data_IF_285762682545
#
_entry.id   IF_285762682545
#
_cell.length_a   1.000
_cell.length_b   1.000
_cell.length_c   1.000
_cell.angle_alpha   90.00
_cell.angle_beta   90.00
_cell.angle_gamma   90.00
#
_symmetry.space_group_name_H-M   'P 1'
#
loop_
_entity.id
_entity.type
_entity.pdbx_description
1 polymer ?
#
# COMPACT_ATOMS: atom_id res chain seq x y z
N UNK A 1 27.68 -10.70 0.87
CA UNK A 1 26.36 -10.62 0.61
C UNK A 1 26.38 -9.73 2.09
N UNK A 2 25.25 -8.55 1.67
CA UNK A 2 24.86 -8.00 2.48
C UNK A 2 23.51 -7.19 2.24
N UNK A 3 22.56 -6.65 3.03
CA UNK A 3 21.28 -6.12 2.57
C UNK A 3 21.12 -4.78 3.00
N UNK A 4 20.81 -3.99 2.07
CA UNK A 4 20.40 -2.70 2.79
C UNK A 4 18.30 -2.54 2.48
N UNK A 5 18.16 -1.73 3.68
CA UNK A 5 16.57 -1.30 3.89
C UNK A 5 16.40 0.50 3.72
N UNK A 6 15.42 0.98 3.05
CA UNK A 6 15.28 2.28 3.34
C UNK A 6 13.67 2.41 3.30
N UNK A 7 13.38 2.79 4.36
CA UNK A 7 11.87 3.30 4.51
C UNK A 7 11.44 4.90 3.86
N UNK A 8 10.04 4.81 3.76
CA UNK A 8 9.73 5.81 3.10
C UNK A 8 8.45 6.29 3.53
N UNK A 9 7.91 7.16 3.93
CA UNK A 9 6.32 7.51 4.33
C UNK A 9 5.59 8.58 2.64
N UNK A 10 4.49 7.95 2.23
CA UNK A 10 3.67 9.02 1.67
C UNK A 10 2.10 8.55 1.97
N UNK A 11 1.46 10.08 1.64
CA UNK A 11 -0.05 10.13 1.93
C UNK A 11 -0.42 9.69 0.58
N UNK A 12 -1.85 9.12 0.61
CA UNK A 12 -2.76 8.49 -0.65
C UNK A 12 -3.52 8.19 -0.31
N UNK A 13 -4.72 8.35 -0.93
CA UNK A 13 -6.18 7.79 -0.63
C UNK A 13 -6.82 7.01 -1.88
N UNK A 14 -7.72 5.99 -1.34
CA UNK A 14 -8.22 4.99 -2.13
C UNK A 14 -10.11 4.69 -1.34
N UNK A 15 -10.12 3.81 -2.25
CA UNK A 15 -11.57 3.06 -2.08
C UNK A 15 -11.35 1.80 -2.54
N UNK A 16 -12.17 1.27 -1.76
CA UNK A 16 -11.94 -0.42 -2.14
C UNK A 16 -12.98 -0.93 -2.59
N UNK A 17 -12.95 -1.08 -4.26
CA UNK A 17 -14.42 -1.38 -4.84
C UNK A 17 -14.16 -2.52 -5.88
N UNK A 18 -15.08 -3.05 -6.12
CA UNK A 18 -15.22 -4.11 -7.65
C UNK A 18 -16.44 -3.79 -8.36
N UNK A 19 -15.95 -2.89 -9.55
CA UNK A 19 -17.09 -2.64 -10.66
C UNK A 19 -18.01 -4.24 -11.39
N UNK A 20 -17.89 -4.97 -10.64
CA UNK A 20 -19.11 -5.80 -11.24
C UNK A 20 -19.73 -6.57 -9.88
N UNK A 21 -19.79 -5.91 -9.10
CA UNK A 21 -20.34 -6.18 -7.75
C UNK A 21 -21.56 -4.82 -7.50
N UNK A 22 -22.57 -4.68 -6.73
CA UNK A 22 -23.63 -3.76 -6.21
C UNK A 22 -22.73 -3.26 -5.15
N UNK A 23 -23.28 -2.15 -4.74
CA UNK A 23 -22.59 -1.00 -3.72
C UNK A 23 -22.94 -1.66 -2.69
N UNK A 24 -24.14 -2.21 -2.93
CA UNK A 24 -24.44 -3.22 -0.98
C UNK A 24 -23.25 -4.44 -0.77
N UNK A 25 -22.77 -5.00 -1.86
CA UNK A 25 -21.96 -5.74 -1.85
C UNK A 25 -20.89 -5.68 -1.23
N UNK A 26 -20.68 -4.37 -2.01
CA UNK A 26 -18.95 -3.61 -1.95
C UNK A 26 -19.29 -3.06 -0.40
N UNK A 27 -20.37 -2.52 -0.24
CA UNK A 27 -20.11 -2.34 1.33
C UNK A 27 -20.03 -3.35 2.66
N UNK A 28 -20.91 -4.56 2.21
CA UNK A 28 -20.68 -5.78 2.59
C UNK A 28 -19.09 -6.51 3.21
N UNK A 29 -18.31 -6.64 1.83
CA UNK A 29 -17.22 -7.39 1.97
C UNK A 29 -16.15 -5.65 2.07
N UNK A 30 -16.44 -5.00 1.57
CA UNK A 30 -15.24 -3.79 2.48
C UNK A 30 -15.14 -2.83 3.18
N UNK A 31 -16.40 -2.91 3.93
CA UNK A 31 -17.38 -1.99 4.90
C UNK A 31 -17.02 -1.01 4.49
N UNK A 32 -16.48 -0.06 5.97
CA UNK A 32 -15.72 1.36 5.63
C UNK A 32 -15.03 1.79 4.44
N UNK A 33 -14.15 0.90 4.13
CA UNK A 33 -13.15 0.59 3.19
C UNK A 33 -13.77 1.13 2.04
N UNK A 34 -15.42 0.84 1.58
CA UNK A 34 -16.05 0.92 0.50
C UNK A 34 -16.61 2.31 0.07
N UNK A 35 -16.22 3.25 1.13
CA UNK A 35 -17.14 4.18 1.06
C UNK A 35 -16.76 5.53 -0.09
N UNK A 36 -18.12 5.77 -1.09
CA UNK A 36 -17.88 6.01 -2.22
C UNK A 36 -17.13 7.59 -2.08
N UNK A 37 -16.66 8.16 -0.92
CA UNK A 37 -15.83 9.53 -1.10
C UNK A 37 -14.06 9.03 -0.99
N UNK A 38 -14.09 7.72 -0.94
CA UNK A 38 -12.81 7.10 -0.27
C UNK A 38 -12.43 7.52 0.88
N UNK A 39 -10.87 6.79 1.37
CA UNK A 39 -10.42 7.44 2.73
C UNK A 39 -8.96 7.36 2.76
N UNK A 40 -8.44 7.84 3.45
CA UNK A 40 -6.42 7.98 2.84
C UNK A 40 -5.67 7.66 3.95
N UNK A 41 -4.65 7.03 4.68
CA UNK A 41 -3.73 6.78 5.42
C UNK A 41 -2.40 7.49 4.86
N UNK A 42 -1.50 7.87 5.57
CA UNK A 42 -0.19 7.89 5.75
C UNK A 42 0.38 6.47 5.42
N UNK A 43 1.10 5.93 4.33
CA UNK A 43 1.54 4.62 4.02
C UNK A 43 3.28 4.84 4.59
N UNK A 44 3.51 3.68 4.90
CA UNK A 44 5.19 3.32 5.29
C UNK A 44 5.67 2.46 4.33
N UNK A 45 6.53 2.73 3.39
CA UNK A 45 6.77 2.08 2.46
C UNK A 45 8.30 1.10 2.78
N UNK A 46 8.99 -0.09 3.05
CA UNK A 46 10.00 -0.23 3.13
C UNK A 46 10.37 -1.02 2.00
N UNK A 47 11.76 -0.81 1.75
CA UNK A 47 12.19 -1.12 0.36
C UNK A 47 13.60 -1.99 0.82
N UNK A 48 13.64 -3.29 0.17
CA UNK A 48 14.95 -3.89 0.78
C UNK A 48 15.67 -4.19 -0.37
N UNK A 49 17.19 -4.48 -0.54
CA UNK A 49 17.97 -4.52 -1.42
C UNK A 49 19.23 -5.56 -1.05
N UNK A 50 19.09 -6.83 -1.14
CA UNK A 50 20.51 -8.17 -1.21
C UNK A 50 21.59 -8.21 -2.13
N UNK A 51 22.69 -7.98 -1.95
CA UNK A 51 23.67 -8.15 -2.98
C UNK A 51 25.25 -8.03 -2.38
N UNK A 52 25.95 -8.65 -3.11
CA UNK A 52 27.61 -8.65 -2.88
C UNK A 52 27.59 -6.92 -2.41
N UNK A 53 28.48 -6.32 -1.54
CA UNK A 53 28.92 -5.51 -1.20
C UNK A 53 29.55 -4.92 -1.83
N UNK A 54 29.88 -4.40 -2.27
CA UNK A 54 31.68 -3.52 -3.37
C UNK A 54 32.52 -2.67 -2.56
N UNK A 55 33.65 -3.71 -3.02
CA UNK A 55 34.74 -3.58 -1.63
C UNK A 55 34.87 -2.17 -1.55
N UNK A 56 35.13 -1.01 -2.76
CA UNK A 56 35.25 0.11 -3.20
C UNK A 56 34.29 0.93 -2.34
N UNK A 57 33.04 0.97 -1.91
CA UNK A 57 31.93 1.96 -1.63
C UNK A 57 31.28 1.07 -1.06
#
# INVERSE_FOLDING_TARGET
>A
MGTIAKSFEFAASHRLYRPEWSDQRNREVFGKCANPNGHGPNYRLEVQVSGELNQET
#
